data_IF_480114431458
#
_entry.id   IF_480114431458
#
_cell.length_a   1.000
_cell.length_b   1.000
_cell.length_c   1.000
_cell.angle_alpha   90.00
_cell.angle_beta   90.00
_cell.angle_gamma   90.00
#
_symmetry.space_group_name_H-M   'P 1'
#
loop_
_entity.id
_entity.type
_entity.pdbx_description
1 polymer ?
#
# COMPACT_ATOMS: atom_id res chain seq x y z
N UNK A 1 -8.11 9.32 -17.48
CA UNK A 1 -6.46 8.84 -16.59
C UNK A 1 -6.14 7.66 -15.67
N UNK A 2 -5.67 6.98 -15.58
CA UNK A 2 -5.52 6.14 -14.89
C UNK A 2 -4.08 6.00 -14.26
N UNK A 3 -4.13 5.58 -13.09
CA UNK A 3 -2.61 5.35 -12.22
C UNK A 3 -1.90 4.62 -11.52
N UNK A 4 -1.43 3.84 -11.39
CA UNK A 4 -0.28 2.63 -10.46
C UNK A 4 -0.37 3.49 -9.91
N UNK A 5 -0.31 2.68 -8.65
CA UNK A 5 -0.09 2.37 -7.14
C UNK A 5 0.99 1.74 -6.68
N UNK A 6 2.31 1.66 -6.20
CA UNK A 6 2.81 0.51 -6.24
C UNK A 6 2.81 1.04 -4.31
N UNK A 7 2.60 -0.30 -3.77
CA UNK A 7 2.67 -0.32 -2.26
C UNK A 7 3.54 -1.24 -1.97
N UNK A 8 4.43 -1.06 -0.76
CA UNK A 8 4.89 -2.04 0.16
C UNK A 8 4.73 -2.01 1.67
N UNK A 9 5.22 -2.62 2.45
CA UNK A 9 5.06 -2.54 3.79
C UNK A 9 5.80 -4.05 4.48
N UNK A 10 6.99 -3.31 5.64
CA UNK A 10 7.07 -4.75 6.35
C UNK A 10 7.92 -4.22 7.83
N UNK A 11 8.05 -5.02 8.17
CA UNK A 11 8.40 -5.19 9.96
C UNK A 11 10.00 -5.99 9.98
N UNK A 12 10.54 -5.44 10.11
CA UNK A 12 11.95 -6.56 11.10
C UNK A 12 11.94 -7.17 12.36
N UNK A 13 11.32 -8.37 12.23
CA UNK A 13 10.27 -9.00 13.45
C UNK A 13 9.43 -8.60 13.37
N UNK A 14 8.41 -9.62 13.33
CA UNK A 14 7.11 -9.96 13.04
C UNK A 14 5.98 -10.11 14.21
N UNK A 15 5.97 -9.10 15.06
CA UNK A 15 6.31 -7.80 14.99
C UNK A 15 7.61 -7.60 15.31
N UNK A 16 7.74 -5.66 15.04
CA UNK A 16 9.63 -5.25 15.35
C UNK A 16 9.20 -3.73 14.59
N UNK A 17 10.03 -3.49 14.47
CA UNK A 17 10.01 -1.65 13.69
C UNK A 17 9.60 -2.38 12.31
N UNK A 18 8.75 -1.12 12.22
CA UNK A 18 7.79 -1.17 10.65
C UNK A 18 7.92 0.17 10.09
N UNK A 19 7.83 -0.11 8.41
CA UNK A 19 7.38 1.02 8.11
C UNK A 19 6.86 0.45 7.07
N UNK A 20 6.16 1.93 5.60
CA UNK A 20 5.71 1.48 4.61
C UNK A 20 6.34 2.13 3.76
N UNK A 21 5.98 2.43 2.26
CA UNK A 21 6.56 2.94 1.21
C UNK A 21 5.54 2.97 -0.16
N UNK A 22 5.15 4.20 -0.92
CA UNK A 22 4.56 3.90 -2.03
C UNK A 22 4.84 4.25 -2.98
N UNK A 23 4.75 4.23 -4.47
CA UNK A 23 5.18 5.36 -5.29
C UNK A 23 3.68 5.25 -6.18
N UNK A 24 3.17 6.62 -6.50
CA UNK A 24 2.14 6.78 -7.35
C UNK A 24 2.20 7.42 -9.08
N UNK A 25 2.18 6.50 -9.89
CA UNK A 25 2.56 6.69 -10.98
C UNK A 25 1.37 6.99 -12.22
N UNK A 26 1.46 7.89 -13.05
CA UNK A 26 0.52 8.40 -14.22
C UNK A 26 1.18 7.25 -15.06
N UNK A 27 0.52 7.18 -15.98
CA UNK A 27 0.02 5.86 -17.50
C UNK A 27 1.43 5.88 -17.94
N UNK A 28 2.39 7.32 -18.18
CA UNK A 28 3.56 7.10 -18.82
C UNK A 28 4.73 7.24 -17.82
N UNK A 29 4.71 6.66 -16.84
CA UNK A 29 6.01 6.07 -16.28
C UNK A 29 5.71 7.80 -14.94
N UNK A 30 5.20 8.71 -15.65
CA UNK A 30 5.41 9.62 -14.32
C UNK A 30 5.48 9.56 -12.97
N UNK A 31 6.17 9.95 -11.90
CA UNK A 31 6.15 9.74 -11.04
C UNK A 31 5.30 10.65 -9.91
N UNK A 32 4.25 10.85 -9.72
CA UNK A 32 3.23 11.92 -9.55
C UNK A 32 3.62 11.74 -8.27
N UNK A 33 3.50 10.85 -7.00
CA UNK A 33 4.49 11.40 -5.67
C UNK A 33 5.16 9.66 -5.03
N UNK A 34 5.60 10.21 -4.34
CA UNK A 34 6.27 8.92 -3.53
C UNK A 34 6.43 9.13 -1.99
N UNK A 35 6.80 8.22 -1.06
CA UNK A 35 6.50 8.73 0.69
C UNK A 35 6.66 7.08 0.48
N UNK A 36 7.52 7.48 2.24
CA UNK A 36 8.17 6.58 3.32
C UNK A 36 8.03 6.61 4.51
N UNK A 37 7.65 5.83 5.21
CA UNK A 37 7.44 6.29 6.84
C UNK A 37 7.64 5.10 7.83
N UNK A 38 8.18 5.20 8.58
CA UNK A 38 8.55 4.33 9.70
C UNK A 38 7.24 4.26 10.57
N UNK A 39 6.69 3.52 11.15
CA UNK A 39 5.24 3.61 12.11
C UNK A 39 5.79 2.74 13.27
N UNK A 40 6.65 2.62 13.62
CA UNK A 40 7.09 2.10 15.14
C UNK A 40 7.20 0.48 15.00
N UNK A 41 6.69 0.26 16.07
CA UNK A 41 6.78 -1.18 16.30
C UNK A 41 5.28 -1.74 15.46
N UNK A 42 5.31 -2.90 14.65
CA UNK A 42 4.26 -3.23 14.07
C UNK A 42 4.18 -4.33 13.13
N UNK A 43 2.92 -5.49 12.94
CA UNK A 43 3.48 -6.40 12.14
C UNK A 43 3.52 -6.11 10.77
N UNK A 44 4.03 -7.01 10.11
CA UNK A 44 3.90 -6.87 8.66
C UNK A 44 2.84 -6.60 7.59
N UNK A 45 1.55 -7.30 7.87
CA UNK A 45 0.33 -7.02 7.38
C UNK A 45 0.04 -5.47 7.91
N UNK A 46 0.22 -5.12 9.00
CA UNK A 46 -0.61 -4.10 9.20
C UNK A 46 0.23 -2.33 8.48
N UNK A 47 2.23 -2.98 8.01
CA UNK A 47 2.58 -2.39 7.68
C UNK A 47 2.32 -1.61 6.03
N UNK A 48 1.44 -3.20 5.27
CA UNK A 48 1.28 -3.55 4.41
C UNK A 48 0.23 -2.17 4.15
N UNK A 49 -0.86 -2.73 4.60
CA UNK A 49 -1.97 -1.82 5.10
C UNK A 49 -1.85 -0.64 5.36
N UNK A 50 -0.97 0.14 5.64
CA UNK A 50 -0.62 1.64 6.26
C UNK A 50 -0.05 1.94 5.07
N UNK A 51 0.80 1.69 3.90
CA UNK A 51 1.33 1.67 2.91
C UNK A 51 0.22 1.95 2.17
N UNK A 52 -1.14 1.28 1.72
CA UNK A 52 -2.11 1.09 0.85
C UNK A 52 -3.41 1.85 1.66
N UNK A 53 -3.59 2.57 2.20
CA UNK A 53 -4.41 3.33 3.05
C UNK A 53 -3.77 4.88 3.18
N UNK A 54 -2.39 5.10 2.92
CA UNK A 54 -1.21 6.53 2.88
C UNK A 54 -1.40 6.52 1.13
N UNK A 55 -1.07 5.67 0.07
CA UNK A 55 -1.12 5.52 -1.03
C UNK A 55 -2.71 5.97 -1.33
N UNK A 56 -3.83 5.57 -1.29
CA UNK A 56 -4.96 5.82 -1.82
C UNK A 56 -5.41 7.33 -1.47
N UNK A 57 -4.69 7.88 -0.60
CA UNK A 57 -5.45 8.87 0.22
C UNK A 57 -4.67 10.18 -0.86
N UNK A 58 -3.55 9.77 -1.03
CA UNK A 58 -2.31 10.68 -1.71
C UNK A 58 -3.64 10.93 -3.05
N UNK A 59 -3.70 9.41 -3.54
CA UNK A 59 -4.56 9.56 -5.27
C UNK A 59 -5.56 10.84 -5.06
N UNK A 60 -6.35 10.55 -4.01
CA UNK A 60 -7.63 11.09 -4.32
C UNK A 60 -7.28 12.83 -3.41
N UNK A 61 -6.01 13.08 -3.03
CA UNK A 61 -5.84 14.53 -2.71
C UNK A 61 -5.32 14.67 -4.42
N UNK A 62 -4.84 14.02 -4.88
CA UNK A 62 -4.09 14.31 -6.61
C UNK A 62 -5.34 14.43 -7.00
N UNK A 63 -6.77 14.34 -7.14
CA UNK A 63 -7.81 13.78 -7.72
C UNK A 63 -7.33 13.00 -9.16
N UNK A 64 -6.86 11.96 -9.17
CA UNK A 64 -6.90 10.63 -9.95
C UNK A 64 -7.99 10.06 -9.71
N UNK A 65 -8.57 9.63 -11.52
CA UNK A 65 -9.82 9.92 -11.13
C UNK A 65 -9.76 7.46 -11.21
N UNK A 66 -9.04 6.87 -11.72
CA UNK A 66 -8.94 5.76 -11.72
C UNK A 66 -7.27 5.28 -11.46
N UNK A 67 -7.25 4.38 -10.47
CA UNK A 67 -6.14 3.53 -9.97
C UNK A 67 -5.74 2.13 -9.94
N UNK A 68 -4.57 1.54 -10.41
CA UNK A 68 -4.83 0.08 -9.92
C UNK A 68 -3.34 -0.01 -9.47
N UNK A 69 -3.68 -0.80 -7.88
CA UNK A 69 -2.97 -0.79 -6.88
C UNK A 69 -1.82 -1.95 -7.17
N UNK A 70 -0.91 -2.38 -7.24
CA UNK A 70 0.07 -3.10 -7.03
C UNK A 70 1.06 -3.39 -5.84
N UNK A 71 1.27 -4.54 -5.40
CA UNK A 71 1.18 -5.28 -4.64
C UNK A 71 1.55 -6.33 -4.74
N UNK A 72 3.05 -6.46 -3.70
CA UNK A 72 3.79 -7.68 -3.70
C UNK A 72 3.23 -8.73 -2.30
N UNK A 73 2.04 -8.06 -2.04
CA UNK A 73 1.52 -9.27 -0.78
C UNK A 73 0.35 -9.67 -1.44
N UNK A 74 -0.05 -10.85 -1.74
CA UNK A 74 -1.06 -11.94 -2.13
C UNK A 74 -2.29 -11.54 -0.77
N UNK A 75 -2.07 -12.08 0.01
CA UNK A 75 -3.12 -11.93 1.43
C UNK A 75 -4.13 -10.42 1.20
N UNK A 76 -3.07 -9.02 0.65
CA UNK A 76 -3.81 -7.97 1.16
C UNK A 76 -4.58 -7.30 -0.52
N UNK A 77 -4.06 -8.32 -1.04
CA UNK A 77 -4.58 -8.14 -3.08
C UNK A 77 -5.93 -8.94 -2.41
N UNK A 78 -5.72 -10.20 -2.05
CA UNK A 78 -7.10 -10.81 -2.31
C UNK A 78 -7.79 -10.48 -0.95
N UNK A 79 -7.74 -10.06 0.11
CA UNK A 79 -8.43 -9.32 0.68
C UNK A 79 -9.69 -8.11 0.31
N UNK A 80 -8.98 -7.28 -0.29
CA UNK A 80 -9.51 -5.93 -1.15
C UNK A 80 -10.45 -6.54 -2.32
N UNK A 81 -10.06 -7.54 -2.91
CA UNK A 81 -10.80 -7.95 -3.91
C UNK A 81 -11.94 -8.71 -2.94
N UNK A 82 -12.04 -8.79 -1.68
CA UNK A 82 -13.02 -9.66 -1.30
C UNK A 82 -13.48 -11.10 -1.49
N UNK A 83 -11.72 -11.74 -1.84
CA UNK A 83 -11.51 -13.14 -2.17
C UNK A 83 -11.31 -13.76 -0.86
N UNK A 84 -10.83 -13.44 0.31
CA UNK A 84 -10.60 -13.53 1.58
C UNK A 84 -10.70 -12.19 2.48
N UNK A 85 -11.06 -12.87 3.81
CA UNK A 85 -11.74 -12.31 4.68
C UNK A 85 -10.57 -11.90 5.60
N UNK A 86 -10.90 -10.74 6.29
CA UNK A 86 -10.09 -9.89 7.37
C UNK A 86 -10.32 -10.47 8.51
N UNK A 87 -9.87 -11.34 9.26
CA UNK A 87 -9.97 -11.83 10.66
C UNK A 87 -9.87 -11.40 11.34
N UNK A 88 -7.61 -10.39 11.83
CA UNK A 88 -7.89 -9.80 12.83
C UNK A 88 -8.60 -8.67 13.04
N UNK A 89 -8.97 -8.35 13.88
CA UNK A 89 -9.43 -6.99 14.83
C UNK A 89 -8.78 -5.59 14.02
N UNK A 90 -7.15 -5.82 14.40
CA UNK A 90 -6.56 -4.74 14.57
C UNK A 90 -6.28 -4.24 12.87
N UNK A 91 -6.44 -5.52 11.96
CA UNK A 91 -6.46 -4.91 10.60
C UNK A 91 -7.42 -4.69 10.07
N UNK A 92 -8.52 -4.96 10.85
CA UNK A 92 -10.19 -4.38 9.97
C UNK A 92 -10.08 -3.04 10.16
N UNK A 93 -9.75 -2.81 11.26
CA UNK A 93 -10.22 -0.95 11.48
C UNK A 93 -8.85 -0.26 9.70
N UNK A 94 -7.94 -0.58 9.55
CA UNK A 94 -7.25 -0.41 8.14
C UNK A 94 -7.54 -0.77 6.94
N UNK A 95 -7.94 -2.26 6.89
CA UNK A 95 -9.24 -2.70 5.59
C UNK A 95 -10.32 -1.49 5.14
N UNK A 96 -10.82 -1.47 6.59
CA UNK A 96 -12.23 -0.80 6.54
C UNK A 96 -11.99 0.67 5.89
N UNK A 97 -10.53 1.17 6.83
CA UNK A 97 -10.21 2.79 6.10
C UNK A 97 -10.09 2.56 4.82
N UNK A 98 -9.37 1.38 3.94
CA UNK A 98 -8.45 1.54 2.58
C UNK A 98 -10.00 1.12 1.49
N UNK A 99 -10.94 0.42 2.52
CA UNK A 99 -12.19 0.12 1.02
C UNK A 99 -13.19 1.33 0.99
N UNK A 100 -13.23 2.26 2.15
CA UNK A 100 -13.51 3.70 2.29
C UNK A 100 -13.37 4.53 0.82
N UNK A 101 -11.88 4.44 1.22
CA UNK A 101 -11.20 5.80 0.46
C UNK A 101 -11.10 4.57 -1.03
N UNK A 102 -11.28 3.55 -1.12
CA UNK A 102 -11.09 2.86 -2.86
C UNK A 102 -12.45 3.10 -2.80
N UNK A 103 -13.78 3.25 -2.51
CA UNK A 103 -14.92 3.85 -2.86
C UNK A 103 -15.17 5.15 -3.22
N UNK A 104 -14.33 6.04 -2.46
CA UNK A 104 -14.40 7.40 -2.53
C UNK A 104 -14.13 7.81 -3.71
N UNK A 105 -12.64 6.83 -4.16
CA UNK A 105 -11.67 7.54 -5.45
C UNK A 105 -13.20 6.26 -6.92
N UNK A 106 -13.55 5.61 -6.29
CA UNK A 106 -14.96 5.16 -7.43
C UNK A 106 -14.21 3.83 -7.97
N UNK A 107 -13.03 4.33 -8.86
CA UNK A 107 -12.46 3.04 -9.94
C UNK A 107 -10.71 2.60 -9.52
N UNK A 108 -11.03 1.63 -8.42
CA UNK A 108 -9.50 0.43 -8.07
C UNK A 108 -9.85 -0.73 -8.24
N UNK A 109 -8.57 -1.02 -8.80
CA UNK A 109 -8.50 -2.30 -9.39
C UNK A 109 -7.25 -2.25 -8.33
N UNK A 110 -7.18 -4.55 -7.83
CA UNK A 110 -6.06 -4.57 -7.20
C UNK A 110 -5.05 -5.83 -7.90
N UNK A 111 -3.85 -5.70 -8.32
CA UNK A 111 -2.91 -6.62 -8.87
C UNK A 111 -1.92 -7.08 -8.20
N UNK A 112 -1.60 -8.20 -7.66
CA UNK A 112 -0.75 -8.81 -7.38
C UNK A 112 0.32 -9.35 -8.18
N UNK A 113 1.92 -8.53 -7.90
CA UNK A 113 2.93 -8.78 -8.48
C UNK A 113 4.13 -9.53 -7.63
N UNK A 114 5.08 -10.23 -8.38
CA UNK A 114 5.99 -10.46 -7.59
C UNK A 114 6.91 -9.26 -6.83
N UNK A 115 7.93 -9.54 -5.79
CA UNK A 115 8.35 -8.80 -5.25
C UNK A 115 9.75 -7.84 -6.13
N UNK A 116 10.30 -8.61 -6.95
CA UNK A 116 11.56 -8.04 -7.69
C UNK A 116 10.45 -6.96 -9.12
N UNK A 117 8.71 -7.32 -9.27
CA UNK A 117 8.27 -6.12 -9.66
C UNK A 117 7.43 -5.02 -9.17
N UNK A 118 8.14 -5.02 -7.64
CA UNK A 118 7.70 -3.70 -7.00
C UNK A 118 9.04 -3.24 -5.86
N UNK A 119 9.75 -3.13 -6.56
CA UNK A 119 11.61 -2.79 -5.99
C UNK A 119 11.52 -1.07 -5.85
N UNK A 120 10.90 -0.30 -6.53
CA UNK A 120 10.72 0.90 -5.94
C UNK A 120 10.59 1.04 -4.51
N UNK A 121 9.22 0.81 -4.48
CA UNK A 121 8.22 0.79 -3.18
C UNK A 121 8.59 -0.19 -1.47
N UNK A 122 9.28 -1.29 -2.06
CA UNK A 122 10.38 -2.33 -1.94
C UNK A 122 11.51 -1.05 -0.82
N UNK A 123 12.16 -0.62 -1.45
CA UNK A 123 13.44 0.19 -1.33
C UNK A 123 12.98 1.18 -0.22
N UNK A 124 12.01 2.16 -1.03
CA UNK A 124 11.27 2.57 0.12
C UNK A 124 11.20 2.67 1.95
N UNK A 125 10.74 1.46 1.49
CA UNK A 125 10.32 0.93 2.82
C UNK A 125 11.84 0.51 3.75
N UNK A 126 12.61 -0.45 3.39
CA UNK A 126 13.90 -0.33 3.85
C UNK A 126 15.00 1.08 3.82
N UNK A 127 14.81 1.96 3.00
CA UNK A 127 15.42 3.22 3.27
C UNK A 127 14.52 3.45 4.58
N UNK A 128 13.45 3.54 4.88
CA UNK A 128 12.72 4.15 6.10
C UNK A 128 13.59 3.28 7.42
N UNK A 129 13.33 1.82 7.03
CA UNK A 129 13.76 1.55 8.56
C UNK A 129 15.19 1.58 8.47
N UNK A 130 16.33 1.82 7.59
CA UNK A 130 17.49 2.34 7.74
C UNK A 130 17.96 3.44 8.67
N UNK A 131 16.79 4.18 8.28
CA UNK A 131 17.12 5.60 9.25
C UNK A 131 16.69 5.69 10.55
N UNK A 132 16.48 4.72 11.28
CA UNK A 132 15.69 4.74 12.35
C UNK A 132 16.46 3.82 13.37
#
# INVERSE_FOLDING_TARGET
MKARLFTDGGARGNPGPAAYGYVLEAEDGTVLASHAEFIGTATNNVAEYSGLVAGLRKAIELRVPQVEVVSDSELMVKQMRGEYRVKSAGLRALFDQADRLARELGKVEYRHVKREQNEEADRLVNEALDAT
#
